data_IF_491020131211
#
_entry.id   IF_491020131211
#
_cell.length_a   1.000
_cell.length_b   1.000
_cell.length_c   1.000
_cell.angle_alpha   90.00
_cell.angle_beta   90.00
_cell.angle_gamma   90.00
#
_symmetry.space_group_name_H-M   'P 1'
#
loop_
_entity.id
_entity.type
_entity.pdbx_description
1 polymer ?
#
# COMPACT_ATOMS: atom_id res chain seq x y z
N UNK A 1 46.45 -8.33 5.90
CA UNK A 1 45.54 -7.56 6.67
C UNK A 1 43.99 -7.61 6.40
N UNK A 2 42.92 -8.92 6.90
CA UNK A 2 41.67 -8.59 6.55
C UNK A 2 41.08 -7.18 7.14
N UNK A 3 40.68 -6.45 5.92
CA UNK A 3 39.77 -5.40 6.06
C UNK A 3 38.56 -5.47 7.28
N UNK A 4 38.63 -5.73 8.48
CA UNK A 4 37.12 -6.34 8.88
C UNK A 4 36.59 -4.16 8.27
N UNK A 5 35.11 -5.01 7.66
CA UNK A 5 34.43 -3.94 7.06
C UNK A 5 33.89 -3.12 8.18
N UNK A 6 33.52 -1.86 8.24
CA UNK A 6 32.89 -1.45 9.38
C UNK A 6 31.08 -1.48 10.09
N UNK A 7 30.55 -1.57 10.89
CA UNK A 7 29.07 -2.20 10.73
C UNK A 7 28.22 -1.19 9.81
N UNK A 8 29.14 0.28 9.73
CA UNK A 8 28.21 1.18 8.80
C UNK A 8 28.06 0.68 7.49
N UNK A 9 29.26 0.29 7.12
CA UNK A 9 29.16 -0.19 5.50
C UNK A 9 28.67 -1.69 5.21
N UNK A 10 28.37 -2.35 6.40
CA UNK A 10 27.88 -3.52 6.14
C UNK A 10 26.49 -2.84 6.35
N UNK A 11 25.61 -2.14 7.33
CA UNK A 11 24.13 -1.68 6.98
C UNK A 11 23.94 -1.17 5.49
N UNK A 12 24.72 -0.07 5.22
CA UNK A 12 24.60 0.26 3.99
C UNK A 12 24.75 -0.95 2.56
N UNK A 13 25.83 -1.95 2.75
CA UNK A 13 25.83 -3.03 2.15
C UNK A 13 24.22 -3.66 2.15
N UNK A 14 23.59 -3.83 3.23
CA UNK A 14 22.32 -4.84 3.58
C UNK A 14 21.35 -4.04 2.86
N UNK A 15 21.26 -2.29 2.98
CA UNK A 15 20.40 -1.72 2.57
C UNK A 15 20.41 -1.66 0.99
N UNK A 16 21.60 -1.77 0.49
CA UNK A 16 21.88 -1.83 -1.04
C UNK A 16 21.04 -3.66 -1.58
N UNK A 17 21.52 -4.66 -0.74
CA UNK A 17 20.94 -5.68 -1.17
C UNK A 17 19.42 -5.57 -1.12
N UNK A 18 19.00 -5.37 -0.14
CA UNK A 18 17.46 -5.24 0.05
C UNK A 18 16.51 -4.37 -1.25
N UNK A 19 17.40 -3.21 -0.98
CA UNK A 19 16.82 -2.32 -2.31
C UNK A 19 16.67 -3.26 -3.84
N UNK A 20 18.22 -3.82 -3.98
CA UNK A 20 18.56 -4.89 -5.46
C UNK A 20 17.26 -6.30 -5.15
N UNK A 21 16.47 -6.09 -3.87
CA UNK A 21 15.49 -7.44 -4.34
C UNK A 21 16.64 -8.92 -4.04
N UNK A 22 17.73 -8.42 -3.27
CA UNK A 22 18.72 -9.95 -2.52
C UNK A 22 18.48 -9.96 -1.34
N UNK A 23 17.91 -10.41 -0.71
CA UNK A 23 17.09 -10.59 0.45
C UNK A 23 18.27 -11.40 1.34
N UNK A 24 18.93 -12.36 0.56
CA UNK A 24 19.46 -13.62 0.78
C UNK A 24 21.02 -12.86 1.08
N UNK A 25 21.76 -12.40 0.75
CA UNK A 25 22.53 -11.33 1.03
C UNK A 25 22.62 -10.54 1.82
N UNK A 26 21.13 -10.17 1.80
CA UNK A 26 20.87 -9.26 3.28
C UNK A 26 21.49 -9.38 4.68
N UNK A 27 20.54 -11.17 4.62
CA UNK A 27 20.66 -12.39 6.20
C UNK A 27 22.26 -12.15 5.91
N UNK A 28 22.79 -12.88 5.20
CA UNK A 28 24.72 -13.00 5.65
C UNK A 28 25.05 -11.86 5.63
N UNK A 29 24.96 -10.57 5.36
CA UNK A 29 25.20 -8.96 6.30
C UNK A 29 24.91 -9.03 7.68
N UNK A 30 23.73 -9.38 8.15
CA UNK A 30 23.10 -9.54 9.17
C UNK A 30 23.80 -10.52 10.03
N UNK A 31 24.25 -11.61 9.95
CA UNK A 31 24.80 -12.57 10.85
C UNK A 31 26.41 -12.19 10.83
N UNK A 32 27.20 -10.98 9.89
CA UNK A 32 28.09 -10.12 10.50
C UNK A 32 28.58 -9.16 11.17
N UNK A 33 27.10 -8.64 11.05
CA UNK A 33 26.49 -7.62 12.15
C UNK A 33 26.24 -7.95 13.71
N UNK A 34 25.76 -9.36 13.79
CA UNK A 34 25.69 -10.16 15.21
C UNK A 34 26.65 -10.59 15.21
N UNK A 35 28.15 -11.19 14.56
CA UNK A 35 29.22 -11.42 15.10
C UNK A 35 29.72 -10.09 15.93
N UNK A 36 29.34 -9.12 15.55
CA UNK A 36 29.38 -7.52 15.92
C UNK A 36 29.24 -7.19 16.96
N UNK A 37 28.37 -7.78 17.64
CA UNK A 37 27.03 -7.49 18.64
C UNK A 37 26.60 -6.24 18.20
N UNK A 38 25.99 -5.35 16.81
CA UNK A 38 25.29 -4.66 16.25
C UNK A 38 24.17 -5.25 16.07
N UNK A 39 22.90 -4.44 16.78
CA UNK A 39 21.73 -4.17 16.88
C UNK A 39 21.36 -4.21 15.39
N UNK A 40 21.63 -3.47 14.55
CA UNK A 40 20.96 -3.41 13.46
C UNK A 40 20.83 -4.50 12.26
N UNK A 41 21.25 -5.70 13.01
CA UNK A 41 21.60 -7.22 12.27
C UNK A 41 20.03 -7.66 12.42
N UNK A 42 19.25 -7.32 13.42
CA UNK A 42 17.85 -7.85 14.16
C UNK A 42 16.86 -6.84 12.48
N UNK A 43 17.08 -5.73 12.83
CA UNK A 43 15.90 -4.99 11.11
C UNK A 43 16.17 -5.62 10.29
N UNK A 44 17.90 -6.25 9.74
CA UNK A 44 18.07 -6.31 8.30
C UNK A 44 17.90 -7.40 8.21
N UNK A 45 18.09 -8.64 8.71
CA UNK A 45 17.51 -9.66 8.66
C UNK A 45 16.10 -10.17 9.06
N UNK A 46 15.31 -9.15 9.57
CA UNK A 46 13.98 -9.02 9.70
C UNK A 46 13.00 -8.85 8.04
N UNK A 47 13.64 -7.50 8.18
CA UNK A 47 13.48 -7.12 6.34
C UNK A 47 13.52 -8.22 5.38
N UNK A 48 15.23 -8.62 5.49
CA UNK A 48 15.19 -9.59 4.35
C UNK A 48 14.43 -11.27 4.55
N UNK A 49 13.79 -11.39 5.79
CA UNK A 49 12.97 -12.50 5.91
C UNK A 49 11.29 -12.61 5.66
N UNK A 50 11.34 -10.94 5.29
CA UNK A 50 10.14 -10.76 5.40
C UNK A 50 9.82 -10.68 3.41
N UNK A 51 10.47 -10.05 3.32
CA UNK A 51 11.08 -10.18 1.38
C UNK A 51 10.99 -11.55 0.82
N UNK A 52 11.53 -12.42 2.24
CA UNK A 52 11.52 -14.04 1.36
C UNK A 52 9.84 -14.57 1.87
N UNK A 53 9.49 -13.61 2.28
CA UNK A 53 8.33 -14.55 2.42
C UNK A 53 7.93 -15.13 3.56
N UNK A 54 8.67 -14.58 4.65
CA UNK A 54 8.66 -15.74 5.75
C UNK A 54 8.44 -14.89 7.00
N UNK A 55 7.14 -14.06 7.15
CA UNK A 55 6.72 -13.42 7.88
C UNK A 55 6.77 -13.60 9.21
N UNK A 56 6.37 -14.90 10.15
CA UNK A 56 6.58 -15.44 11.98
C UNK A 56 8.31 -15.30 11.41
N UNK A 57 9.16 -15.63 10.82
CA UNK A 57 10.32 -15.92 11.03
C UNK A 57 11.71 -14.10 11.74
N UNK A 58 10.64 -13.03 10.51
CA UNK A 58 10.87 -11.63 10.74
C UNK A 58 10.55 -10.99 12.29
N UNK A 59 9.07 -11.36 12.20
CA UNK A 59 8.39 -11.17 13.91
C UNK A 59 9.54 -11.63 14.84
N UNK A 60 9.64 -13.26 14.97
CA UNK A 60 10.45 -13.83 15.47
C UNK A 60 12.19 -12.86 15.91
N UNK A 61 12.50 -12.84 15.04
CA UNK A 61 13.93 -11.83 14.95
C UNK A 61 14.03 -10.39 15.28
N UNK A 62 12.63 -9.75 15.27
CA UNK A 62 12.56 -8.58 15.91
C UNK A 62 12.11 -9.00 17.37
N UNK A 63 11.31 -9.83 17.60
CA UNK A 63 11.02 -10.28 19.03
C UNK A 63 12.54 -10.16 19.85
N UNK A 64 13.30 -10.84 19.13
CA UNK A 64 14.44 -11.30 19.89
C UNK A 64 15.35 -10.17 19.99
N UNK A 65 15.47 -9.42 18.72
CA UNK A 65 15.99 -8.00 19.36
C UNK A 65 15.53 -7.10 20.10
N UNK A 66 14.06 -6.92 20.38
CA UNK A 66 13.69 -6.01 21.67
C UNK A 66 13.93 -6.18 22.94
N UNK A 67 14.09 -7.96 22.50
CA UNK A 67 14.79 -8.70 24.36
C UNK A 67 16.05 -8.21 24.67
N UNK A 68 17.07 -8.11 23.64
CA UNK A 68 18.27 -7.70 23.66
C UNK A 68 18.58 -6.17 23.49
N UNK A 69 17.73 -5.53 23.12
CA UNK A 69 18.36 -4.10 22.68
C UNK A 69 16.60 -3.44 23.24
N UNK A 70 16.38 -3.12 23.94
CA UNK A 70 14.44 -2.76 24.45
C UNK A 70 14.86 -1.45 23.98
N UNK A 71 15.65 0.01 24.11
CA UNK A 71 15.73 1.07 23.95
C UNK A 71 16.35 1.35 21.99
N UNK A 72 16.23 0.25 21.72
CA UNK A 72 16.25 0.58 20.00
C UNK A 72 14.93 0.93 19.58
N UNK A 73 14.51 1.72 19.15
CA UNK A 73 12.72 2.39 18.41
C UNK A 73 13.04 1.85 17.52
N UNK A 74 13.94 1.72 16.52
CA UNK A 74 13.39 1.25 15.15
C UNK A 74 13.26 -0.71 14.75
N UNK A 75 13.51 -0.85 16.49
CA UNK A 75 13.25 -2.30 16.06
C UNK A 75 11.56 -2.34 16.33
N UNK A 76 11.39 -1.89 17.75
CA UNK A 76 9.55 -1.69 18.00
C UNK A 76 9.32 -1.41 16.65
N UNK A 77 9.51 -0.24 15.94
CA UNK A 77 9.07 0.14 15.08
C UNK A 77 9.03 -1.10 13.99
N UNK A 78 9.66 -1.54 13.45
CA UNK A 78 9.49 -2.49 12.49
C UNK A 78 8.63 -4.02 12.97
N UNK A 79 8.79 -4.07 14.43
CA UNK A 79 8.26 -5.02 14.79
C UNK A 79 6.63 -4.91 14.96
N UNK A 80 5.96 -3.27 15.16
CA UNK A 80 4.80 -3.22 15.29
C UNK A 80 4.04 -3.07 13.78
N UNK A 81 4.75 -2.48 12.78
CA UNK A 81 4.23 -2.67 11.52
C UNK A 81 4.40 -4.21 10.86
N UNK A 82 5.02 -5.41 10.75
CA UNK A 82 5.22 -6.37 10.40
C UNK A 82 3.31 -7.19 11.72
N UNK A 83 3.63 -6.51 12.53
CA UNK A 83 1.98 -7.13 13.23
C UNK A 83 1.12 -6.69 13.26
N UNK A 84 0.87 -5.33 12.51
CA UNK A 84 0.15 -4.44 11.86
C UNK A 84 -0.36 -5.16 10.52
N UNK A 85 0.76 -5.36 9.96
CA UNK A 85 0.82 -6.32 8.54
C UNK A 85 0.12 -7.57 8.37
N UNK A 86 0.26 -8.22 9.76
CA UNK A 86 -0.23 -9.52 9.73
C UNK A 86 -1.58 -9.48 10.69
N UNK A 87 -2.01 -8.16 10.62
CA UNK A 87 -3.54 -8.04 10.96
C UNK A 87 -3.43 -8.28 12.62
N UNK A 88 -2.18 -8.55 14.05
CA UNK A 88 -2.27 -8.56 15.14
C UNK A 88 -2.00 -7.24 15.66
N UNK A 89 -3.10 -6.49 15.45
CA UNK A 89 -3.02 -5.19 15.68
C UNK A 89 -3.11 -4.58 17.26
N UNK A 90 -3.23 -5.66 18.06
CA UNK A 90 -3.06 -5.67 19.25
C UNK A 90 -1.73 -5.57 19.67
N UNK A 91 -1.10 -6.38 19.72
CA UNK A 91 0.61 -6.74 19.67
C UNK A 91 1.13 -5.36 19.23
N UNK A 92 0.62 -4.81 17.98
CA UNK A 92 1.11 -3.80 17.07
C UNK A 92 1.39 -2.50 17.68
N UNK A 93 0.14 -2.60 18.40
CA UNK A 93 0.02 -0.95 19.47
C UNK A 93 0.59 -1.37 20.81
N UNK A 94 1.16 -2.37 21.05
CA UNK A 94 1.93 -2.79 22.13
C UNK A 94 3.28 -2.66 22.11
N UNK A 95 4.19 -2.84 20.67
CA UNK A 95 5.12 -2.48 20.12
C UNK A 95 5.74 -0.77 19.83
N UNK A 96 4.68 -0.86 18.88
CA UNK A 96 4.55 0.93 18.83
C UNK A 96 4.47 1.70 20.29
N UNK A 97 4.09 1.46 21.14
CA UNK A 97 3.98 2.13 22.32
C UNK A 97 5.54 2.18 23.32
N UNK A 98 5.81 1.17 22.97
CA UNK A 98 7.31 0.80 23.44
C UNK A 98 7.85 1.31 22.50
N UNK A 99 8.07 1.71 21.47
CA UNK A 99 9.18 2.32 20.53
C UNK A 99 9.06 3.93 20.58
N UNK A 100 7.68 3.93 20.96
CA UNK A 100 7.70 5.54 21.03
C UNK A 100 8.39 5.87 23.00
N UNK A 101 8.37 4.94 23.55
CA UNK A 101 8.89 5.22 25.25
C UNK A 101 10.73 5.23 24.74
N UNK A 102 11.33 5.11 23.84
CA UNK A 102 12.66 4.95 23.53
C UNK A 102 13.44 6.45 23.37
N UNK A 103 14.56 6.25 24.04
CA UNK A 103 15.20 7.57 23.32
C UNK A 103 15.72 7.97 22.24
N UNK A 104 15.02 9.05 21.44
CA UNK A 104 15.58 10.14 20.57
C UNK A 104 14.82 9.14 19.15
N UNK A 105 13.34 8.41 19.99
CA UNK A 105 12.19 7.90 18.83
C UNK A 105 11.34 9.06 17.97
N UNK A 106 11.26 8.79 16.96
CA UNK A 106 10.00 9.34 16.28
C UNK A 106 9.34 9.99 16.56
N UNK A 107 8.72 10.60 17.38
CA UNK A 107 7.13 10.73 18.15
C UNK A 107 6.15 10.82 16.91
N UNK A 108 6.44 11.37 15.76
CA UNK A 108 5.15 11.86 14.92
C UNK A 108 5.05 10.55 14.22
N UNK A 109 6.56 9.99 13.81
CA UNK A 109 6.31 8.49 13.01
C UNK A 109 5.21 7.26 13.95
N UNK A 110 5.52 7.43 14.72
CA UNK A 110 5.22 6.12 15.90
C UNK A 110 3.74 6.76 16.79
N UNK A 111 3.16 7.91 16.56
CA UNK A 111 1.73 8.32 16.72
C UNK A 111 0.98 8.20 15.30
N UNK A 112 1.26 8.47 14.29
CA UNK A 112 1.15 7.90 13.27
C UNK A 112 0.68 6.50 13.03
N UNK A 113 1.58 5.68 13.33
CA UNK A 113 1.67 4.22 12.86
C UNK A 113 0.33 3.98 14.28
N UNK A 114 0.35 4.11 15.16
CA UNK A 114 -0.80 4.21 16.39
C UNK A 114 -2.13 4.81 16.08
N UNK A 115 -2.19 5.61 15.04
CA UNK A 115 -3.66 6.42 14.25
C UNK A 115 -3.84 4.98 13.67
N UNK A 116 -3.12 4.58 12.32
CA UNK A 116 -3.28 3.46 11.65
C UNK A 116 -3.73 2.40 12.05
N UNK A 117 -2.82 1.58 13.22
CA UNK A 117 -3.61 0.28 13.99
C UNK A 117 -4.44 0.98 14.63
N UNK A 118 -5.05 1.71 15.46
CA UNK A 118 -6.55 2.35 16.05
C UNK A 118 -7.51 2.16 14.39
N UNK A 119 -7.34 2.62 13.64
CA UNK A 119 -8.09 2.84 12.30
C UNK A 119 -8.47 1.16 11.89
N UNK A 120 -7.24 0.08 12.09
CA UNK A 120 -7.56 -1.05 11.61
C UNK A 120 -8.59 -2.00 12.38
N UNK A 121 -8.73 -1.40 13.90
CA UNK A 121 -9.56 -1.71 14.80
C UNK A 121 -10.55 -1.66 14.79
N UNK A 122 -11.20 -0.03 14.29
CA UNK A 122 -12.50 0.33 13.73
C UNK A 122 -12.24 1.78 14.93
N UNK A 123 -11.50 1.45 16.00
CA UNK A 123 -11.38 2.91 16.72
C UNK A 123 -10.86 4.20 16.61
N UNK A 124 -11.97 4.79 15.81
CA UNK A 124 -11.56 5.99 15.00
C UNK A 124 -11.29 7.41 15.89
N UNK A 125 -11.76 7.09 17.16
CA UNK A 125 -11.85 8.24 17.99
C UNK A 125 -10.30 8.61 18.38
N UNK A 126 -9.83 7.32 19.25
CA UNK A 126 -8.40 6.85 19.18
C UNK A 126 -7.37 7.29 18.06
N UNK A 127 -8.23 6.80 16.91
CA UNK A 127 -6.77 7.04 15.85
C UNK A 127 -6.83 8.90 15.71
N UNK A 128 -7.99 9.74 15.76
CA UNK A 128 -8.09 11.12 15.79
C UNK A 128 -7.03 11.73 17.08
N UNK A 129 -7.73 11.06 18.04
CA UNK A 129 -6.45 11.68 19.48
C UNK A 129 -4.84 11.15 18.77
N UNK A 130 -4.65 10.21 18.04
CA UNK A 130 -3.02 9.84 17.87
C UNK A 130 -2.49 10.84 17.01
N UNK A 131 -3.74 11.03 15.94
CA UNK A 131 -3.16 12.10 14.74
C UNK A 131 -2.95 13.71 15.20
N UNK A 132 -4.07 14.00 15.98
CA UNK A 132 -3.68 15.62 16.39
C UNK A 132 -2.54 15.10 17.72
N UNK A 133 -2.08 14.50 18.14
CA UNK A 133 -0.89 14.07 18.81
C UNK A 133 0.45 14.23 17.79
N UNK A 134 0.47 14.20 16.54
CA UNK A 134 1.29 13.55 15.57
C UNK A 134 1.56 15.22 15.32
N UNK A 135 0.48 15.76 15.07
CA UNK A 135 0.25 17.35 14.37
C UNK A 135 0.83 18.15 14.94
N UNK A 136 0.93 18.01 16.35
CA UNK A 136 1.62 18.96 17.61
C UNK A 136 3.00 18.48 17.30
N UNK A 137 3.57 17.32 17.42
CA UNK A 137 5.08 17.41 17.12
C UNK A 137 5.62 17.01 16.03
N UNK A 138 5.18 17.40 14.65
CA UNK A 138 5.38 17.31 13.46
C UNK A 138 6.54 17.41 13.40
N UNK A 139 7.27 16.55 12.63
CA UNK A 139 8.95 16.54 12.25
C UNK A 139 9.42 16.28 10.60
N UNK A 140 8.93 14.65 10.86
CA UNK A 140 9.44 14.15 9.51
C UNK A 140 7.97 13.57 9.34
N UNK A 141 7.25 13.37 9.66
CA UNK A 141 5.65 12.66 8.79
C UNK A 141 5.20 13.90 7.86
N UNK A 142 5.06 13.47 6.95
CA UNK A 142 4.22 14.46 5.60
C UNK A 142 3.05 14.74 5.93
N UNK A 143 2.87 16.17 6.13
CA UNK A 143 1.43 16.51 6.10
C UNK A 143 0.18 15.84 5.63
N UNK A 144 0.55 15.40 4.27
CA UNK A 144 -0.02 15.10 3.46
C UNK A 144 -0.67 13.58 3.57
N UNK A 145 0.16 12.82 4.62
CA UNK A 145 -0.23 11.60 4.60
C UNK A 145 -1.28 11.51 6.12
N UNK A 146 -0.73 12.49 6.96
CA UNK A 146 -1.44 12.51 8.23
C UNK A 146 -2.59 13.33 7.99
N UNK A 147 -3.11 14.38 6.97
CA UNK A 147 -4.62 14.52 6.47
C UNK A 147 -5.31 13.54 6.06
N UNK A 148 -4.70 12.50 4.87
CA UNK A 148 -5.23 11.51 4.31
C UNK A 148 -5.57 10.35 5.57
N UNK A 149 -4.83 10.10 6.16
CA UNK A 149 -5.00 9.21 7.53
C UNK A 149 -6.62 9.51 8.48
N UNK A 150 -6.08 11.09 8.35
CA UNK A 150 -7.51 11.98 9.34
C UNK A 150 -8.70 12.31 8.67
N UNK A 151 -8.88 12.31 7.27
CA UNK A 151 -9.87 11.87 6.18
C UNK A 151 -10.48 10.38 6.26
N UNK A 152 -10.37 9.46 6.34
CA UNK A 152 -10.00 8.31 6.58
C UNK A 152 -11.06 8.08 8.04
N UNK A 153 -10.35 8.44 8.91
CA UNK A 153 -11.49 8.15 9.91
C UNK A 153 -12.46 8.94 10.38
N UNK A 154 -12.81 10.43 9.40
CA UNK A 154 -13.52 11.01 9.69
C UNK A 154 -14.72 10.63 8.58
N UNK A 155 -14.63 9.92 7.78
CA UNK A 155 -15.23 9.42 6.51
C UNK A 155 -16.06 8.30 7.40
N UNK A 156 -15.28 7.12 8.06
CA UNK A 156 -15.95 6.12 8.96
C UNK A 156 -16.67 6.40 9.98
N UNK A 157 -16.23 7.70 10.42
CA UNK A 157 -17.90 8.43 11.23
C UNK A 157 -18.42 9.53 10.91
N UNK A 158 -19.12 9.15 9.39
CA UNK A 158 -19.47 9.71 9.01
C UNK A 158 -19.30 11.44 8.98
N UNK A 159 -18.53 12.09 9.25
CA UNK A 159 -17.90 13.03 9.52
C UNK A 159 -17.35 13.81 8.09
N UNK A 160 -18.50 14.11 6.89
CA UNK A 160 -18.10 14.27 5.79
C UNK A 160 -17.28 16.01 5.25
N UNK A 161 -17.82 16.89 6.18
CA UNK A 161 -17.42 17.92 5.54
C UNK A 161 -15.78 18.13 6.73
N UNK A 162 -15.77 17.40 7.44
CA UNK A 162 -14.51 17.56 8.27
C UNK A 162 -13.58 16.85 7.26
N UNK A 163 -14.00 15.57 6.94
CA UNK A 163 -12.68 14.95 5.90
C UNK A 163 -12.79 15.52 4.83
N UNK A 164 -13.42 16.44 4.27
CA UNK A 164 -13.34 17.16 3.06
C UNK A 164 -12.39 18.54 3.60
N UNK A 165 -12.48 19.11 4.37
CA UNK A 165 -11.27 19.85 5.00
C UNK A 165 -10.11 19.31 4.98
N UNK A 166 -9.89 17.88 5.68
CA UNK A 166 -8.73 17.10 5.91
C UNK A 166 -8.20 16.34 4.12
N UNK A 167 -8.70 16.23 3.30
CA UNK A 167 -8.43 16.16 1.74
C UNK A 167 -8.22 17.57 1.06
N UNK A 168 -8.70 18.53 1.37
CA UNK A 168 -8.40 19.76 1.11
C UNK A 168 -6.96 19.88 1.64
N UNK A 169 -6.51 20.11 2.66
CA UNK A 169 -5.25 20.32 3.27
C UNK A 169 -4.13 19.34 2.61
N UNK A 170 -4.65 17.74 2.79
CA UNK A 170 -3.82 17.03 2.42
C UNK A 170 -3.49 16.93 0.79
N UNK A 171 -4.36 18.10 -0.09
CA UNK A 171 -4.23 17.98 -1.88
C UNK A 171 -3.11 19.23 -1.77
N UNK A 172 -3.13 19.70 -0.87
CA UNK A 172 -2.04 21.89 -0.45
C UNK A 172 -0.97 20.44 -0.32
N UNK A 173 -0.67 19.59 0.40
CA UNK A 173 0.65 19.39 0.73
C UNK A 173 1.11 18.61 -0.16
N UNK A 174 0.64 18.08 -1.01
CA UNK A 174 0.72 16.56 -2.15
C UNK A 174 1.98 17.63 -2.73
N UNK A 175 2.10 18.79 -3.23
CA UNK A 175 3.36 19.76 -4.36
C UNK A 175 4.28 20.17 -3.15
N UNK A 176 4.51 19.80 -2.15
CA UNK A 176 5.46 19.32 -0.96
C UNK A 176 5.88 18.33 -0.43
N UNK A 177 5.58 16.86 -1.31
CA UNK A 177 5.96 15.40 -1.28
C UNK A 177 6.69 15.60 -2.61
N UNK A 178 7.91 15.43 -2.50
CA UNK A 178 8.95 15.13 -3.42
C UNK A 178 9.03 13.67 -3.98
N UNK A 179 9.11 12.63 -2.79
CA UNK A 179 9.46 11.55 -3.68
C UNK A 179 7.52 11.37 -4.21
N UNK A 180 7.92 10.33 -5.51
CA UNK A 180 6.90 10.33 -6.49
C UNK A 180 6.46 9.09 -5.92
N UNK A 181 6.71 8.04 -5.20
CA UNK A 181 6.21 7.09 -5.01
C UNK A 181 4.71 7.41 -3.75
N UNK A 182 5.30 8.54 -2.67
CA UNK A 182 4.39 8.78 -1.96
C UNK A 182 3.31 9.62 -2.34
N UNK A 183 3.68 10.68 -3.07
CA UNK A 183 3.00 11.42 -4.19
C UNK A 183 1.62 10.40 -4.49
N UNK A 184 2.39 10.00 -5.76
CA UNK A 184 1.51 9.00 -6.10
C UNK A 184 0.40 8.11 -5.37
N UNK A 185 0.88 7.50 -4.37
CA UNK A 185 -0.05 7.07 -3.21
C UNK A 185 -1.39 7.95 -2.59
N UNK A 186 -0.26 8.78 -1.82
CA UNK A 186 -1.20 10.00 -1.69
C UNK A 186 -2.41 10.59 -2.17
N UNK A 187 -1.79 11.03 -3.67
CA UNK A 187 -2.60 11.34 -4.17
C UNK A 187 -4.23 10.13 -5.11
N UNK A 188 -4.19 9.29 -4.54
CA UNK A 188 -4.84 7.65 -4.90
C UNK A 188 -5.56 7.70 -3.99
N UNK A 189 -4.80 8.11 -2.75
CA UNK A 189 -5.83 7.94 -1.67
C UNK A 189 -6.72 9.06 -1.12
N UNK A 190 -6.29 10.56 -1.92
CA UNK A 190 -7.35 11.68 -1.91
C UNK A 190 -8.80 11.96 -2.79
N UNK A 191 -8.21 11.27 -4.22
CA UNK A 191 -8.69 10.90 -4.76
C UNK A 191 -10.43 9.78 -4.58
N UNK A 192 -9.87 8.75 -3.94
CA UNK A 192 -10.56 7.37 -3.51
C UNK A 192 -11.61 7.99 -2.40
N UNK A 193 -10.88 8.75 -1.55
CA UNK A 193 -11.81 9.39 -0.23
C UNK A 193 -12.83 10.39 -0.89
N UNK A 194 -12.14 11.22 -1.60
CA UNK A 194 -13.61 12.11 -2.25
C UNK A 194 -14.81 11.36 -3.00
N UNK A 195 -14.56 10.10 -3.43
CA UNK A 195 -14.86 9.03 -4.14
C UNK A 195 -16.41 8.32 -3.47
N UNK A 196 -15.36 8.10 -1.95
CA UNK A 196 -16.13 7.37 -0.79
C UNK A 196 -17.22 8.86 -0.25
N UNK A 197 -17.07 9.75 0.03
CA UNK A 197 -17.76 10.52 0.31
C UNK A 197 -18.49 11.09 -0.64
N UNK A 198 -18.67 11.03 -2.13
CA UNK A 198 -19.63 11.49 -3.00
C UNK A 198 -20.42 10.04 -3.08
N UNK A 199 -20.12 8.72 -2.95
CA UNK A 199 -20.91 7.77 -2.86
C UNK A 199 -21.94 7.47 -1.51
N UNK A 200 -21.11 7.78 -0.39
CA UNK A 200 -21.94 7.43 0.97
C UNK A 200 -22.72 8.97 1.42
N UNK A 201 -22.15 9.95 1.11
CA UNK A 201 -23.16 11.05 1.55
C UNK A 201 -24.15 11.63 0.63
N UNK A 202 -23.76 11.35 -0.80
CA UNK A 202 -24.34 12.04 -1.89
C UNK A 202 -25.37 10.95 -2.89
N UNK A 203 -25.15 10.05 -2.58
CA UNK A 203 -25.52 8.65 -3.08
C UNK A 203 -24.80 8.45 -4.72
N UNK A 204 -24.08 9.25 -5.11
CA UNK A 204 -23.73 10.17 -6.65
C UNK A 204 -22.68 9.18 -6.95
N UNK A 205 -23.46 7.99 -7.59
CA UNK A 205 -22.28 6.98 -7.75
C UNK A 205 -21.27 7.43 -9.06
N UNK A 206 -21.69 8.06 -10.19
CA UNK A 206 -21.61 8.53 -11.28
C UNK A 206 -20.09 9.65 -11.11
N UNK A 207 -20.34 10.30 -9.52
CA UNK A 207 -19.12 11.25 -9.68
C UNK A 207 -17.99 10.14 -8.90
N UNK A 208 -18.22 9.25 -7.90
CA UNK A 208 -17.93 8.18 -7.26
C UNK A 208 -16.63 7.50 -7.64
N UNK A 209 -17.09 7.19 -9.04
CA UNK A 209 -16.71 6.57 -10.20
C UNK A 209 -15.61 7.28 -10.97
N UNK A 210 -15.83 8.35 -11.17
CA UNK A 210 -14.97 9.54 -11.63
C UNK A 210 -13.46 9.79 -10.94
N UNK A 211 -14.24 10.11 -9.31
CA UNK A 211 -13.10 9.81 -8.87
C UNK A 211 -12.11 8.41 -8.68
N UNK A 212 -12.82 7.73 -8.17
CA UNK A 212 -11.99 6.04 -8.42
C UNK A 212 -11.12 5.82 -9.43
N UNK A 213 -11.50 6.70 -10.85
CA UNK A 213 -10.73 6.02 -12.00
C UNK A 213 -9.62 7.11 -12.04
N UNK A 214 -9.54 8.17 -11.06
CA UNK A 214 -8.49 9.12 -10.98
C UNK A 214 -7.51 8.71 -9.85
N UNK A 215 -7.98 7.76 -8.70
CA UNK A 215 -7.04 6.93 -7.87
C UNK A 215 -6.74 6.09 -8.58
N UNK A 216 -7.35 5.10 -9.84
CA UNK A 216 -6.61 4.27 -10.05
C UNK A 216 -5.43 4.58 -11.26
N UNK A 217 -5.42 5.99 -11.66
CA UNK A 217 -4.08 5.83 -12.54
C UNK A 217 -2.83 6.27 -11.46
N UNK A 218 -3.29 6.32 -10.36
CA UNK A 218 -2.37 6.66 -9.26
C UNK A 218 -1.74 5.31 -8.74
N UNK A 219 -2.83 4.26 -8.47
CA UNK A 219 -2.44 3.54 -7.87
C UNK A 219 -3.82 2.54 -8.06
N UNK A 220 -3.37 1.24 -9.09
CA UNK A 220 -4.48 0.47 -9.89
C UNK A 220 -4.98 -0.71 -8.60
N UNK A 221 -4.11 -0.61 -7.54
CA UNK A 221 -4.22 -1.20 -6.79
C UNK A 221 -5.34 -1.29 -5.18
N UNK A 222 -5.35 0.30 -5.30
CA UNK A 222 -6.35 0.98 -4.20
C UNK A 222 -7.22 0.10 -3.82
N UNK A 223 -7.80 -0.15 -2.48
CA UNK A 223 -8.57 -1.08 -2.63
C UNK A 223 -9.93 -0.38 -2.66
N UNK A 224 -9.95 1.18 -1.92
CA UNK A 224 -11.49 1.66 -1.53
C UNK A 224 -11.82 2.07 -3.27
N UNK A 225 -10.69 2.31 -4.32
CA UNK A 225 -10.78 3.02 -5.64
C UNK A 225 -11.47 1.80 -6.52
N UNK A 226 -11.35 0.62 -5.99
CA UNK A 226 -11.59 -1.15 -6.73
C UNK A 226 -13.03 -1.31 -6.09
N UNK A 227 -13.22 -0.89 -5.11
CA UNK A 227 -14.62 -1.05 -4.34
C UNK A 227 -15.53 -0.16 -5.15
N UNK A 228 -15.21 1.46 -4.79
CA UNK A 228 -16.20 2.02 -5.82
C UNK A 228 -16.87 2.05 -7.09
N UNK A 229 -15.29 1.14 -8.24
CA UNK A 229 -15.76 0.26 -9.01
C UNK A 229 -16.62 -0.74 -9.54
N UNK A 230 -16.52 -0.93 -8.32
CA UNK A 230 -17.83 -2.73 -8.33
C UNK A 230 -18.63 -1.94 -7.43
N UNK A 231 -19.20 -0.58 -6.98
CA UNK A 231 -20.53 -0.34 -6.17
C UNK A 231 -21.15 -0.20 -7.20
N UNK A 232 -22.71 -0.58 -6.95
CA UNK A 232 -23.70 -0.56 -8.34
C UNK A 232 -23.40 -1.51 -9.44
N UNK A 233 -22.33 -2.20 -9.52
CA UNK A 233 -22.67 -3.40 -10.11
C UNK A 233 -23.62 -4.47 -9.58
N UNK A 234 -23.77 -5.44 -10.67
CA UNK A 234 -25.00 -6.63 -10.64
C UNK A 234 -24.04 -7.72 -9.25
N UNK A 235 -25.19 -8.13 -8.62
CA UNK A 235 -24.41 -9.65 -7.80
C UNK A 235 -24.77 -10.40 -8.50
N UNK A 236 -23.64 -11.45 -8.09
CA UNK A 236 -23.74 -12.77 -8.88
C UNK A 236 -24.79 -14.01 -8.26
N UNK A 237 -26.15 -13.95 -8.63
CA UNK A 237 -27.00 -14.18 -8.18
C UNK A 237 -27.37 -15.78 -8.13
N UNK A 238 -26.46 -16.58 -8.72
CA UNK A 238 -26.00 -17.93 -9.38
C UNK A 238 -24.07 -17.78 -9.37
N UNK A 239 -23.67 -19.38 -9.12
CA UNK A 239 -22.74 -19.23 -8.88
C UNK A 239 -22.06 -18.78 -10.14
N UNK A 240 -21.12 -18.31 -10.11
CA UNK A 240 -20.23 -16.87 -11.38
C UNK A 240 -18.74 -16.77 -10.88
N UNK A 241 -18.21 -17.18 -12.71
CA UNK A 241 -16.44 -17.17 -12.34
C UNK A 241 -15.87 -16.08 -11.73
N UNK A 242 -14.74 -16.71 -10.76
CA UNK A 242 -13.76 -15.83 -10.98
C UNK A 242 -12.79 -15.91 -11.77
N UNK A 243 -12.99 -15.13 -12.56
CA UNK A 243 -11.60 -15.20 -13.52
C UNK A 243 -9.83 -14.56 -13.32
N UNK A 244 -9.17 -15.32 -13.61
CA UNK A 244 -7.85 -14.52 -13.68
C UNK A 244 -7.61 -14.79 -15.20
N UNK A 245 -7.39 -13.16 -15.22
CA UNK A 245 -7.32 -12.53 -16.92
C UNK A 245 -6.14 -11.37 -17.14
N UNK A 246 -5.40 -12.29 -18.13
CA UNK A 246 -4.35 -11.71 -18.46
C UNK A 246 -4.58 -10.90 -19.60
N UNK A 247 -4.51 -8.93 -20.07
CA UNK A 247 -5.17 -8.44 -20.54
C UNK A 247 -4.07 -8.23 -21.62
N UNK A 248 -4.31 -8.28 -22.78
CA UNK A 248 -2.78 -7.23 -23.91
C UNK A 248 -3.77 -5.87 -24.11
N UNK A 249 -2.53 -4.70 -24.46
CA UNK A 249 -3.39 -3.70 -24.82
C UNK A 249 -2.30 -3.08 -25.40
N UNK A 250 -2.55 -1.67 -26.34
CA UNK A 250 -1.13 -1.21 -27.12
C UNK A 250 -1.51 0.36 -26.35
N UNK A 251 -0.36 0.78 -25.81
CA UNK A 251 -0.10 2.37 -25.37
C UNK A 251 0.06 2.99 -26.43
N UNK A 252 -0.88 4.15 -27.05
CA UNK A 252 -0.39 4.68 -28.24
C UNK A 252 0.28 6.16 -27.99
N UNK A 253 0.53 6.53 -27.07
CA UNK A 253 0.64 8.01 -26.47
C UNK A 253 2.33 7.03 -26.47
N UNK A 254 3.67 7.55 -26.71
CA UNK A 254 4.57 7.38 -26.89
C UNK A 254 5.19 7.20 -25.20
N UNK A 255 5.44 6.54 -24.59
CA UNK A 255 6.38 6.06 -23.17
C UNK A 255 7.63 6.98 -23.19
N UNK A 256 7.77 7.91 -22.31
CA UNK A 256 9.39 9.06 -22.87
C UNK A 256 10.65 7.87 -23.01
N UNK A 257 11.06 8.77 -24.39
CA UNK A 257 11.89 7.42 -24.71
C UNK A 257 11.60 6.15 -25.85
N UNK A 258 10.37 6.11 -26.45
CA UNK A 258 9.73 4.89 -27.03
C UNK A 258 9.73 5.73 -28.40
N UNK A 259 9.61 5.04 -29.03
CA UNK A 259 9.73 5.47 -30.81
C UNK A 259 7.86 4.75 -31.21
N UNK A 260 7.80 3.82 -30.98
CA UNK A 260 5.80 3.29 -31.10
C UNK A 260 5.41 2.80 -30.21
N UNK A 261 4.16 2.40 -30.54
CA UNK A 261 3.14 2.82 -29.72
C UNK A 261 3.66 1.19 -28.76
N UNK A 262 3.97 0.80 -27.77
CA UNK A 262 4.05 -0.28 -26.84
C UNK A 262 2.95 -1.20 -26.96
N UNK A 263 3.33 -1.98 -26.88
CA UNK A 263 2.33 -3.52 -26.56
C UNK A 263 2.62 -3.92 -25.01
N UNK A 264 1.65 -4.13 -24.25
CA UNK A 264 1.51 -4.50 -22.63
C UNK A 264 1.24 -5.77 -22.14
N UNK A 265 1.25 -6.00 -21.19
CA UNK A 265 0.46 -7.13 -20.50
C UNK A 265 0.02 -6.67 -19.21
N UNK A 266 -1.10 -6.67 -18.43
CA UNK A 266 -1.32 -6.45 -17.52
C UNK A 266 -2.75 -7.96 -16.64
N UNK A 267 -2.44 -7.89 -15.44
CA UNK A 267 -3.03 -9.11 -14.64
C UNK A 267 -4.73 -8.80 -13.65
N UNK A 268 -5.40 -9.04 -13.86
CA UNK A 268 -6.59 -9.06 -13.31
C UNK A 268 -7.48 -10.45 -12.69
N UNK A 269 -7.91 -10.20 -11.36
CA UNK A 269 -9.44 -10.82 -10.80
C UNK A 269 -10.63 -10.18 -11.26
N UNK A 270 -11.38 -10.97 -11.75
CA UNK A 270 -12.46 -10.51 -12.02
C UNK A 270 -14.01 -11.53 -11.49
N UNK A 271 -14.50 -10.69 -10.93
CA UNK A 271 -16.07 -11.84 -10.84
C UNK A 271 -16.56 -11.59 -12.37
N UNK A 272 -17.11 -12.41 -13.20
CA UNK A 272 -17.77 -11.99 -14.56
C UNK A 272 -18.50 -13.27 -14.54
N UNK A 273 -19.75 -13.27 -15.30
CA UNK A 273 -20.31 -14.45 -15.97
C UNK A 273 -19.33 -15.13 -17.32
N UNK A 274 -18.50 -14.14 -17.70
CA UNK A 274 -17.74 -14.03 -19.37
C UNK A 274 -16.54 -13.38 -18.72
N UNK A 275 -15.53 -13.78 -19.39
CA UNK A 275 -14.39 -12.85 -20.01
C UNK A 275 -14.67 -11.68 -20.91
N UNK A 276 -15.24 -11.89 -21.80
CA UNK A 276 -15.71 -10.39 -22.13
C UNK A 276 -16.31 -9.72 -21.39
N UNK A 277 -17.16 -9.65 -20.52
CA UNK A 277 -17.74 -9.10 -19.49
C UNK A 277 -16.59 -8.62 -18.64
N UNK A 278 -15.75 -9.24 -18.59
CA UNK A 278 -14.75 -8.91 -17.61
C UNK A 278 -13.91 -7.70 -18.43
N UNK A 279 -13.94 -7.87 -19.82
CA UNK A 279 -13.02 -7.05 -20.39
C UNK A 279 -13.50 -5.73 -20.00
N UNK A 280 -15.11 -5.52 -20.06
CA UNK A 280 -15.85 -4.48 -19.59
C UNK A 280 -15.23 -3.85 -18.39
N UNK A 281 -15.01 -4.27 -17.15
CA UNK A 281 -14.76 -4.16 -15.95
C UNK A 281 -13.27 -3.44 -15.82
N UNK A 282 -12.82 -4.12 -16.69
CA UNK A 282 -10.97 -3.91 -16.55
C UNK A 282 -10.59 -2.73 -17.26
N UNK A 283 -12.05 -2.41 -18.49
CA UNK A 283 -11.23 -0.92 -19.41
C UNK A 283 -11.33 0.43 -18.28
N UNK A 284 -12.15 0.81 -16.96
CA UNK A 284 -11.58 2.10 -16.57
C UNK A 284 -10.02 1.88 -15.43
N UNK A 285 -9.67 0.49 -15.49
CA UNK A 285 -8.65 0.59 -14.69
C UNK A 285 -7.42 0.85 -15.39
N UNK A 286 -7.32 0.39 -16.82
CA UNK A 286 -6.38 1.24 -17.58
C UNK A 286 -6.61 2.71 -17.91
N UNK A 287 -5.40 3.23 -18.69
CA UNK A 287 -5.53 4.73 -19.39
C UNK A 287 -6.31 4.75 -20.47
N UNK A 288 -6.77 6.08 -20.42
CA UNK A 288 -7.84 6.05 -21.11
C UNK A 288 -7.42 5.83 -23.00
N UNK A 289 -6.20 5.86 -23.46
CA UNK A 289 -5.39 6.48 -24.24
C UNK A 289 -5.03 4.47 -25.04
N UNK A 290 -5.24 3.40 -24.43
CA UNK A 290 -5.03 2.29 -24.24
C UNK A 290 -6.39 1.40 -24.25
N UNK A 291 -7.36 2.24 -23.38
CA UNK A 291 -8.93 1.20 -23.70
C UNK A 291 -9.65 0.62 -24.71
N UNK A 292 -9.66 1.31 -26.05
CA UNK A 292 -9.56 0.96 -27.32
C UNK A 292 -9.11 -0.64 -27.22
N UNK A 293 -7.86 -0.82 -27.36
CA UNK A 293 -7.35 -1.67 -27.79
C UNK A 293 -7.02 -2.98 -27.06
N UNK A 294 -7.80 -3.08 -25.83
CA UNK A 294 -7.46 -4.15 -24.66
C UNK A 294 -8.29 -5.71 -25.39
N UNK A 295 -7.68 -6.00 -25.24
CA UNK A 295 -8.51 -7.71 -25.88
C UNK A 295 -7.56 -8.38 -24.46
N UNK A 296 -8.66 -9.75 -24.21
CA UNK A 296 -8.42 -10.68 -23.21
C UNK A 296 -7.37 -11.80 -24.23
N UNK A 297 -6.17 -12.10 -23.80
CA UNK A 297 -5.41 -12.66 -24.24
C UNK A 297 -5.14 -14.00 -23.72
N UNK A 298 -5.34 -14.62 -21.97
CA UNK A 298 -5.76 -15.60 -21.21
C UNK A 298 -6.59 -15.47 -20.42
N UNK A 299 -7.81 -16.11 -20.10
CA UNK A 299 -8.57 -16.18 -19.17
C UNK A 299 -8.35 -17.49 -18.44
N UNK A 300 -7.84 -17.55 -17.40
CA UNK A 300 -8.40 -18.62 -16.17
C UNK A 300 -9.18 -18.85 -15.28
N UNK A 301 -9.89 -19.47 -15.14
CA UNK A 301 -11.15 -20.09 -14.13
C UNK A 301 -10.37 -20.15 -13.27
N UNK A 302 -10.24 -19.65 -11.55
CA UNK A 302 -10.10 -19.96 -10.37
C UNK A 302 -10.79 -20.56 -9.73
N UNK A 303 -11.78 -19.94 -9.60
CA UNK A 303 -13.06 -20.36 -8.62
C UNK A 303 -14.51 -19.97 -9.17
N UNK A 304 -15.43 -20.29 -8.55
CA UNK A 304 -16.93 -19.63 -8.60
C UNK A 304 -17.46 -19.40 -7.64
N UNK A 305 -17.78 -18.52 -7.37
CA UNK A 305 -18.53 -17.48 -6.48
C UNK A 305 -20.05 -17.13 -6.13
N UNK A 306 -20.58 -16.94 -5.70
CA UNK A 306 -22.19 -16.43 -5.37
C UNK A 306 -22.42 -15.45 -3.90
N UNK A 307 -23.17 -14.43 -4.43
CA UNK A 307 -23.46 -13.60 -3.61
C UNK A 307 -22.78 -12.33 -3.31
N UNK A 308 -21.47 -12.19 -4.32
CA UNK A 308 -20.65 -11.29 -4.35
C UNK A 308 -21.02 -10.53 -5.65
N UNK A 309 -20.61 -8.73 -5.16
CA UNK A 309 -20.70 -8.06 -6.73
C UNK A 309 -19.69 -8.34 -7.94
N UNK A 310 -20.15 -8.44 -9.11
CA UNK A 310 -19.03 -8.48 -10.14
C UNK A 310 -18.27 -7.29 -10.58
N UNK A 311 -17.33 -7.72 -11.34
CA UNK A 311 -16.36 -6.99 -11.19
C UNK A 311 -15.09 -7.12 -11.62
N UNK A 312 -14.05 -5.86 -11.02
CA UNK A 312 -12.57 -6.45 -10.79
C UNK A 312 -12.29 -6.72 -9.24
N UNK A 313 -12.00 -7.49 -9.21
CA UNK A 313 -11.68 -7.72 -7.40
C UNK A 313 -9.86 -7.77 -7.01
N UNK A 314 -9.51 -7.32 -7.92
CA UNK A 314 -8.00 -7.29 -7.62
C UNK A 314 -6.83 -7.35 -9.22
N UNK A 315 -6.29 -6.47 -8.42
CA UNK A 315 -5.24 -5.99 -9.88
C UNK A 315 -4.04 -6.41 -9.59
N UNK A 316 -2.95 -6.10 -10.39
CA UNK A 316 -1.54 -6.46 -10.12
C UNK A 316 -0.84 -4.83 -10.39
N UNK A 317 -0.16 -4.36 -9.80
CA UNK A 317 0.62 -2.77 -9.85
C UNK A 317 1.31 -2.90 -11.21
N UNK A 318 1.72 -3.26 -11.71
CA UNK A 318 2.93 -3.32 -13.02
C UNK A 318 2.27 -4.01 -14.57
N UNK A 319 3.14 -3.84 -15.22
CA UNK A 319 2.95 -3.82 -16.94
C UNK A 319 3.88 -4.56 -17.49
N UNK A 320 3.86 -6.18 -17.94
CA UNK A 320 4.83 -6.43 -18.90
C UNK A 320 4.88 -5.42 -20.38
N UNK A 321 5.67 -4.97 -20.94
CA UNK A 321 6.04 -4.39 -21.93
C UNK A 321 6.96 -4.96 -22.97
N UNK A 322 6.58 -4.89 -24.37
CA UNK A 322 7.16 -5.31 -25.36
C UNK A 322 7.00 -4.61 -26.59
N UNK A 323 7.81 -4.46 -27.58
CA UNK A 323 7.78 -3.89 -28.88
C UNK A 323 7.10 -4.32 -29.68
N UNK A 324 6.05 -3.54 -30.83
CA UNK A 324 5.31 -4.66 -31.68
C UNK A 324 6.27 -4.87 -32.85
N UNK A 325 6.01 -5.91 -33.51
CA UNK A 325 6.73 -6.08 -34.67
C UNK A 325 6.12 -5.27 -36.09
#
# INVERSE_FOLDING_TARGET
>A
MLFRRDPEQLIEAAERALEQGDPRKAVQIAEQLFRMRHTAGFEIKARALWDMGRPEDAIATLQEGVEIAPEVWVLWEYLGRYLSDMERYGDALEAFRNGMACPNAPQDSFLFNLAIAYQRLGEYDAALQMLEQAERVLNRLPVAWLETARAYSLIQQKRYAEAERSLERAQRALDALDDPWSHGVVAAMVHAYRGLICWRRDGDLARAREHAERALRWDKTNPDAVALMRAGNPIADKPTPLWHILVEGVWREPLEGARTPIGFFANYWVIADTPDEALDYIRPFEPPSARDSLKVSEATLEETVQGERKGVVRALAGYTFYEGD
#
